data_IF_890003051062
#
_entry.id   IF_890003051062
#
_cell.length_a   1.000
_cell.length_b   1.000
_cell.length_c   1.000
_cell.angle_alpha   90.00
_cell.angle_beta   90.00
_cell.angle_gamma   90.00
#
_symmetry.space_group_name_H-M   'P 1'
#
loop_
_entity.id
_entity.type
_entity.pdbx_description
1 polymer ?
#
# COMPACT_ATOMS: atom_id res chain seq x y z
N UNK A 1 -10.72 2.86 -10.20
CA UNK A 1 -9.16 2.16 -9.47
C UNK A 1 -10.07 2.53 -8.27
N UNK A 2 -9.60 0.99 -7.25
CA UNK A 2 -10.16 1.24 -6.07
C UNK A 2 -9.53 2.23 -5.14
N UNK A 3 -10.59 3.10 -4.22
CA UNK A 3 -10.79 4.51 -3.89
C UNK A 3 -9.78 3.95 -2.37
N UNK A 4 -8.65 4.09 -2.53
CA UNK A 4 -7.73 3.99 -1.41
C UNK A 4 -8.03 5.55 -0.61
N UNK A 5 -8.67 5.41 0.33
CA UNK A 5 -9.42 6.66 1.46
C UNK A 5 -7.88 6.78 1.59
N UNK A 6 -7.61 8.24 1.42
CA UNK A 6 -6.49 9.00 2.31
C UNK A 6 -6.46 8.99 4.08
N UNK A 7 -5.55 8.19 4.26
CA UNK A 7 -5.72 8.64 6.11
C UNK A 7 -5.34 9.97 6.60
N UNK A 8 -6.68 10.48 7.46
CA UNK A 8 -6.59 11.37 8.21
C UNK A 8 -5.60 11.38 9.26
N UNK A 9 -4.56 12.41 8.99
CA UNK A 9 -3.70 12.43 10.22
C UNK A 9 -3.84 13.69 10.98
N UNK A 10 -4.46 13.27 12.01
CA UNK A 10 -5.05 14.45 12.89
C UNK A 10 -3.62 14.06 14.10
N UNK A 11 -2.81 15.03 14.07
CA UNK A 11 -1.60 14.72 15.78
C UNK A 11 -1.23 15.83 15.44
N UNK A 12 -1.11 16.26 17.02
CA UNK A 12 0.01 17.63 17.49
C UNK A 12 1.28 17.30 17.92
N UNK A 13 1.08 16.33 18.26
CA UNK A 13 2.49 15.41 18.93
C UNK A 13 3.33 14.22 18.37
N UNK A 14 4.45 13.93 18.44
CA UNK A 14 5.25 12.81 18.13
C UNK A 14 4.14 12.08 18.80
N UNK A 15 3.82 11.13 19.81
CA UNK A 15 3.18 10.46 20.03
C UNK A 15 1.77 9.80 19.54
N UNK A 16 1.00 11.12 18.76
CA UNK A 16 -0.04 10.63 18.02
C UNK A 16 0.25 10.80 16.67
N UNK A 17 1.68 10.99 16.14
CA UNK A 17 2.24 10.71 14.77
C UNK A 17 2.78 8.85 14.53
N UNK A 18 3.00 8.56 16.03
CA UNK A 18 3.54 7.27 16.01
C UNK A 18 2.17 6.34 16.04
N UNK A 19 0.99 6.54 16.27
CA UNK A 19 -0.21 5.67 15.96
C UNK A 19 -0.23 5.56 14.74
N UNK A 20 0.22 6.20 13.79
CA UNK A 20 0.14 6.03 12.62
C UNK A 20 0.57 5.34 11.70
N UNK A 21 1.99 4.93 12.28
CA UNK A 21 2.73 3.74 11.94
C UNK A 21 2.38 2.85 11.33
N UNK A 22 1.74 1.54 12.18
CA UNK A 22 0.83 0.49 12.28
C UNK A 22 0.05 0.74 10.69
N UNK A 23 -0.77 1.43 10.66
CA UNK A 23 -1.61 1.54 9.76
C UNK A 23 -0.85 2.28 8.49
N UNK A 24 0.34 2.82 8.12
CA UNK A 24 1.15 3.43 7.08
C UNK A 24 1.96 1.89 6.53
N UNK A 25 2.29 1.27 7.88
CA UNK A 25 2.99 0.12 7.18
C UNK A 25 2.67 -1.09 6.52
N UNK A 26 0.73 -1.17 7.45
CA UNK A 26 -0.17 -1.96 6.69
C UNK A 26 -0.55 -1.52 4.82
N UNK A 27 -0.80 -0.32 4.65
CA UNK A 27 -0.83 0.03 3.94
C UNK A 27 0.63 -0.64 2.79
N UNK A 28 1.57 0.73 3.31
CA UNK A 28 2.83 -0.52 2.29
C UNK A 28 2.66 -1.77 1.44
N UNK A 29 2.28 -2.28 2.92
CA UNK A 29 2.25 -4.01 2.38
C UNK A 29 1.19 -4.58 1.60
N UNK A 30 0.16 -3.87 1.42
CA UNK A 30 -0.99 -3.72 0.35
C UNK A 30 -0.22 -3.45 -0.78
N UNK A 31 0.02 -2.22 -0.92
CA UNK A 31 0.54 -1.72 -2.50
C UNK A 31 1.96 -2.37 -2.54
N UNK A 32 2.66 -3.28 -1.95
CA UNK A 32 3.65 -4.54 -2.43
C UNK A 32 3.10 -5.61 -2.85
N UNK A 33 1.95 -5.96 -2.22
CA UNK A 33 1.03 -7.35 -2.53
C UNK A 33 0.53 -6.86 -4.39
N UNK A 34 -0.03 -5.35 -4.48
CA UNK A 34 -0.69 -5.13 -5.91
C UNK A 34 0.40 -4.79 -7.02
N UNK A 35 2.10 -4.84 -6.16
CA UNK A 35 2.57 -4.58 -7.48
C UNK A 35 3.14 -5.93 -7.83
N UNK A 36 3.11 -6.47 -6.65
CA UNK A 36 4.22 -8.47 -7.26
C UNK A 36 2.45 -8.65 -8.10
N UNK A 37 1.41 -8.27 -7.94
CA UNK A 37 0.41 -9.37 -8.35
C UNK A 37 0.57 -8.74 -9.73
N UNK A 38 0.56 -7.39 -10.59
CA UNK A 38 0.60 -6.76 -11.60
C UNK A 38 2.08 -7.24 -12.28
N UNK A 39 3.59 -7.20 -11.31
CA UNK A 39 4.54 -8.05 -12.10
C UNK A 39 4.59 -9.25 -12.47
N UNK A 40 3.36 -10.34 -11.49
CA UNK A 40 3.02 -11.42 -12.43
C UNK A 40 2.21 -11.70 -13.17
N UNK A 41 0.94 -10.82 -13.21
CA UNK A 41 0.45 -10.52 -14.99
C UNK A 41 1.71 -10.12 -15.65
N UNK A 42 2.09 -9.17 -15.62
CA UNK A 42 2.96 -8.91 -16.80
C UNK A 42 3.85 -9.22 -17.42
N UNK A 43 4.25 -10.45 -15.86
CA UNK A 43 5.64 -11.61 -16.64
C UNK A 43 4.64 -12.51 -17.73
N UNK A 44 3.60 -13.00 -17.15
CA UNK A 44 2.58 -14.00 -17.87
C UNK A 44 2.44 -13.68 -19.20
N UNK A 45 2.02 -12.25 -19.06
CA UNK A 45 1.60 -11.41 -20.57
C UNK A 45 2.26 -11.41 -21.98
N UNK A 46 3.88 -11.16 -20.71
CA UNK A 46 4.91 -10.95 -21.71
C UNK A 46 5.35 -12.53 -22.60
N UNK A 47 5.42 -13.72 -21.80
CA UNK A 47 5.75 -14.53 -21.99
C UNK A 47 4.56 -15.70 -22.13
N UNK A 48 3.62 -15.69 -22.68
CA UNK A 48 2.47 -16.55 -23.44
C UNK A 48 3.11 -17.69 -23.98
N UNK A 49 3.63 -18.50 -23.48
CA UNK A 49 3.69 -20.12 -24.17
C UNK A 49 2.79 -20.74 -25.29
#
# INVERSE_FOLDING_TARGET
MPHCPEPDFTGNTYGEAVRFIPTLQQALRRCQRQINALNHWINTEENPQ
#
